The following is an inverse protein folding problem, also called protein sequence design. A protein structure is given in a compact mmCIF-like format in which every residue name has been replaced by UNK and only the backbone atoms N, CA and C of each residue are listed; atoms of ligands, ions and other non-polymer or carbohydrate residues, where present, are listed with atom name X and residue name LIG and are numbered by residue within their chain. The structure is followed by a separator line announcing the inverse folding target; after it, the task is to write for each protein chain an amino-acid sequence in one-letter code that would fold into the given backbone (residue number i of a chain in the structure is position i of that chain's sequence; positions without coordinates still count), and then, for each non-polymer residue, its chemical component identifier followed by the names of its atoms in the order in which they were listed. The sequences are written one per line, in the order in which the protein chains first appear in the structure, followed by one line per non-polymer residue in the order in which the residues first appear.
data_IF_207983336249
#
_entry.id   IF_207983336249
#
_cell.length_a   1.000
_cell.length_b   1.000
_cell.length_c   1.000
_cell.angle_alpha   90.00
_cell.angle_beta   90.00
_cell.angle_gamma   90.00
#
_symmetry.space_group_name_H-M   'P 1'
#
loop_
_entity.id
_entity.type
_entity.pdbx_description
1 polymer ?
#
# COMPACT_ATOMS: atom_id res chain seq x y z
N UNK A 1 10.99 -17.19 -4.57
CA UNK A 1 9.86 -17.22 -3.99
C UNK A 1 8.10 -18.04 -4.82
N UNK A 2 7.99 -17.84 -5.91
CA UNK A 2 7.27 -18.68 -6.80
C UNK A 2 7.43 -19.99 -6.87
N UNK A 3 8.60 -20.03 -7.47
CA UNK A 3 9.45 -21.35 -7.79
C UNK A 3 8.98 -22.36 -6.25
N UNK A 4 8.88 -22.30 -4.69
CA UNK A 4 9.15 -22.93 -3.47
C UNK A 4 7.39 -23.01 -3.65
N UNK A 5 7.00 -21.98 -3.79
CA UNK A 5 5.81 -22.03 -3.44
C UNK A 5 4.85 -22.69 -4.08
N UNK A 6 5.26 -23.01 -5.35
CA UNK A 6 4.02 -23.33 -6.42
C UNK A 6 4.74 -24.60 -6.76
N UNK A 7 5.93 -25.54 -7.35
CA UNK A 7 6.81 -26.27 -8.18
C UNK A 7 6.86 -26.92 -6.66
N UNK A 8 7.53 -26.90 -5.25
CA UNK A 8 7.95 -27.35 -4.91
C UNK A 8 7.04 -28.09 -3.27
N UNK A 9 5.96 -27.12 -3.60
CA UNK A 9 4.60 -27.22 -2.54
C UNK A 9 3.17 -27.67 -2.75
N UNK A 10 2.84 -27.57 -4.35
CA UNK A 10 2.00 -27.54 -4.85
C UNK A 10 0.75 -27.17 -4.45
N UNK A 11 1.08 -26.15 -3.69
CA UNK A 11 -0.23 -25.59 -2.06
C UNK A 11 -1.29 -24.88 -3.32
N UNK A 12 -0.30 -23.74 -4.54
CA UNK A 12 -1.55 -22.84 -4.78
C UNK A 12 -1.27 -22.97 -6.68
N UNK A 13 -2.29 -22.79 -7.71
CA UNK A 13 -1.80 -22.70 -9.31
C UNK A 13 -1.40 -21.16 -9.36
N UNK A 14 -0.14 -21.88 -10.36
CA UNK A 14 1.01 -20.46 -10.59
C UNK A 14 -0.22 -19.86 -12.07
N UNK A 15 -0.88 -20.25 -12.53
CA UNK A 15 -1.48 -19.44 -13.42
C UNK A 15 -3.16 -19.21 -13.92
N UNK A 16 -3.53 -18.24 -13.97
CA UNK A 16 -4.67 -18.07 -14.48
C UNK A 16 -5.57 -18.20 -13.94
N UNK A 17 -6.63 -18.93 -12.80
CA UNK A 17 -7.51 -19.75 -12.57
C UNK A 17 -8.23 -18.66 -11.82
N UNK A 18 -9.17 -18.08 -12.55
CA UNK A 18 -10.01 -16.99 -11.91
C UNK A 18 -10.93 -17.74 -11.09
N UNK A 19 -10.16 -18.64 -10.06
CA UNK A 19 -10.86 -19.37 -8.67
C UNK A 19 -10.09 -18.27 -8.02
N UNK A 20 -10.81 -18.13 -6.69
CA UNK A 20 -10.10 -16.79 -5.31
C UNK A 20 -9.17 -18.03 -4.77
N UNK A 21 -8.67 -18.92 -4.86
CA UNK A 21 -7.10 -19.44 -4.52
C UNK A 21 -6.35 -19.02 -5.94
N UNK A 22 -6.50 -18.44 -6.77
CA UNK A 22 -5.58 -18.04 -8.04
C UNK A 22 -5.18 -16.57 -7.34
N UNK A 23 -5.36 -15.73 -6.64
CA UNK A 23 -5.54 -14.26 -5.94
C UNK A 23 -4.37 -14.43 -5.22
N UNK A 24 -4.33 -15.54 -4.63
CA UNK A 24 -3.44 -15.43 -3.35
C UNK A 24 -1.92 -15.07 -3.25
N UNK A 25 -1.37 -15.84 -4.42
CA UNK A 25 -0.21 -15.85 -5.02
C UNK A 25 0.08 -14.20 -5.31
N UNK A 26 -0.36 -13.21 -6.60
CA UNK A 26 -0.63 -12.23 -6.06
C UNK A 26 -0.63 -11.25 -5.04
N UNK A 27 -1.32 -11.61 -4.56
CA UNK A 27 -1.49 -11.10 -3.02
C UNK A 27 -0.82 -11.27 -1.98
N UNK A 28 0.10 -12.21 -2.21
CA UNK A 28 1.02 -12.62 -1.10
C UNK A 28 2.31 -11.69 -1.34
N UNK A 29 2.59 -11.46 -2.94
CA UNK A 29 3.78 -11.30 -3.41
C UNK A 29 3.52 -9.49 -2.97
N UNK A 30 2.48 -8.96 -3.34
CA UNK A 30 2.63 -7.14 -3.04
C UNK A 30 2.41 -7.32 -2.03
N UNK A 31 1.50 -7.63 -1.19
CA UNK A 31 1.65 -7.50 0.50
C UNK A 31 3.16 -7.55 1.25
N UNK A 32 4.22 -8.81 0.68
CA UNK A 32 5.23 -8.63 1.38
C UNK A 32 6.24 -7.72 0.92
N UNK A 33 6.01 -7.20 -0.21
CA UNK A 33 7.18 -6.10 -0.58
C UNK A 33 6.44 -4.65 0.34
N UNK A 34 5.18 -4.60 -0.09
CA UNK A 34 4.71 -3.39 0.82
C UNK A 34 4.87 -3.28 2.11
N UNK A 35 4.63 -4.59 2.81
CA UNK A 35 4.96 -5.00 4.61
C UNK A 35 6.16 -3.76 4.55
N UNK A 36 7.25 -4.37 3.72
CA UNK A 36 8.28 -4.56 4.31
C UNK A 36 9.13 -2.97 3.86
N UNK A 37 8.21 -2.24 2.87
CA UNK A 37 8.16 -0.97 2.94
C UNK A 37 7.86 0.06 4.21
N UNK A 38 6.17 -0.22 3.79
CA UNK A 38 5.60 0.18 5.41
C UNK A 38 6.05 0.32 6.59
N UNK A 39 6.92 -0.86 7.11
CA UNK A 39 7.71 -0.74 8.53
C UNK A 39 8.95 -0.09 8.49
N UNK A 40 9.56 -0.17 7.64
CA UNK A 40 10.76 1.41 7.80
C UNK A 40 9.91 2.54 7.73
N UNK A 41 9.38 2.61 7.24
CA UNK A 41 8.44 4.13 7.00
C UNK A 41 7.80 4.34 8.47
N UNK A 42 7.16 3.61 8.44
CA UNK A 42 5.99 3.80 10.14
C UNK A 42 7.38 3.97 10.97
N UNK A 43 8.28 2.83 11.31
CA UNK A 43 9.27 3.40 12.06
C UNK A 43 9.81 4.28 11.93
N UNK A 44 10.02 5.23 11.22
CA UNK A 44 11.03 6.97 10.61
C UNK A 44 10.33 7.32 11.17
N UNK A 45 8.41 7.67 11.40
CA UNK A 45 8.08 8.43 11.96
C UNK A 45 7.67 8.63 13.64
N UNK A 46 7.67 6.82 13.79
CA UNK A 46 7.41 7.24 14.88
C UNK A 46 8.66 7.22 15.92
N UNK A 47 10.20 6.94 15.44
CA UNK A 47 11.47 7.62 15.95
C UNK A 47 11.02 9.00 15.96
N UNK A 48 10.72 9.29 14.68
CA UNK A 48 10.83 10.90 14.75
C UNK A 48 9.74 11.47 15.88
N UNK A 49 9.23 10.92 15.77
CA UNK A 49 8.16 11.63 16.82
C UNK A 49 8.65 11.51 18.23
N UNK A 50 9.15 10.41 18.72
CA UNK A 50 9.39 9.49 20.11
C UNK A 50 10.65 11.33 20.50
N UNK A 51 11.36 11.61 19.14
CA UNK A 51 12.28 12.83 20.05
C UNK A 51 12.41 14.32 19.95
N UNK A 52 10.82 14.21 20.11
CA UNK A 52 9.80 15.95 19.97
C UNK A 52 10.16 16.10 21.26
N UNK A 53 10.08 17.43 21.82
CA UNK A 53 10.31 17.63 23.07
C UNK A 53 9.23 17.56 24.24
N UNK A 54 8.07 17.28 23.31
CA UNK A 54 6.78 17.03 24.57
C UNK A 54 6.86 15.49 25.13
N UNK A 55 7.67 14.75 24.89
CA UNK A 55 7.88 13.31 24.78
C UNK A 55 8.90 13.57 26.27
N UNK A 56 9.74 14.11 26.48
CA UNK A 56 10.33 14.53 27.12
C UNK A 56 9.71 15.51 28.71
N UNK A 57 8.88 15.87 28.30
CA UNK A 57 8.14 16.67 29.21
C UNK A 57 7.27 15.58 30.31
N UNK A 58 6.97 14.74 29.42
CA UNK A 58 6.28 13.45 29.74
C UNK A 58 6.79 12.72 30.32
N UNK A 59 8.05 11.92 30.14
CA UNK A 59 8.80 11.12 30.82
C UNK A 59 9.06 11.69 32.47
N UNK A 60 9.50 13.20 32.40
CA UNK A 60 10.07 13.92 33.72
C UNK A 60 8.81 13.88 34.30
N UNK A 61 7.24 14.35 33.97
CA UNK A 61 5.87 13.61 35.24
C UNK A 61 5.78 12.22 35.00
N UNK A 62 6.76 11.38 34.80
CA UNK A 62 6.73 9.64 35.32
C UNK A 62 5.65 9.30 34.46
N UNK A 63 5.25 9.59 33.53
CA UNK A 63 4.61 9.00 32.63
C UNK A 63 5.10 7.61 32.27
N UNK A 64 4.84 6.47 32.18
CA UNK A 64 5.14 4.99 31.36
C UNK A 64 5.25 4.77 30.09
N UNK A 65 6.93 4.96 29.25
CA UNK A 65 6.54 4.56 28.21
C UNK A 65 5.58 3.95 27.27
N UNK A 66 4.95 2.77 27.74
CA UNK A 66 3.83 2.43 27.01
C UNK A 66 2.62 3.54 26.74
N UNK A 67 2.75 4.06 27.81
CA UNK A 67 1.69 5.24 27.99
C UNK A 67 1.79 6.36 27.16
N UNK A 68 3.25 6.46 26.64
CA UNK A 68 3.21 7.66 25.73
C UNK A 68 3.04 7.37 24.77
N UNK A 69 3.70 6.12 24.03
CA UNK A 69 4.30 5.84 22.96
C UNK A 69 2.57 5.35 22.19
N UNK A 70 1.75 4.48 23.07
CA UNK A 70 0.09 4.29 22.77
C UNK A 70 -0.49 5.21 22.67
N UNK A 71 -0.72 6.58 23.48
CA UNK A 71 -2.25 7.42 23.51
C UNK A 71 -1.48 8.58 23.05
N UNK A 72 -0.05 8.91 22.96
CA UNK A 72 0.75 10.12 22.80
C UNK A 72 1.23 10.19 21.30
N UNK A 73 2.21 9.53 21.53
CA UNK A 73 3.13 9.18 19.66
C UNK A 73 2.00 8.87 18.42
N UNK A 74 1.40 7.11 19.05
CA UNK A 74 0.77 6.71 18.05
C UNK A 74 -0.59 8.13 17.36
N UNK A 75 -0.56 8.57 18.17
CA UNK A 75 -1.91 9.40 17.81
C UNK A 75 -1.30 10.16 17.08
N UNK A 76 -0.39 10.98 17.34
CA UNK A 76 0.13 12.40 16.63
C UNK A 76 0.79 11.69 15.00
N UNK A 77 1.45 10.22 15.31
CA UNK A 77 2.15 9.60 14.16
C UNK A 77 0.63 9.29 13.05
N UNK A 78 -0.44 9.49 13.22
CA UNK A 78 -2.12 8.37 12.86
C UNK A 78 -2.09 9.79 11.33
N UNK A 79 -1.61 11.21 11.52
CA UNK A 79 -1.85 12.29 10.44
C UNK A 79 -0.56 11.45 9.08
N UNK A 80 0.61 11.66 9.68
CA UNK A 80 2.07 11.13 8.63
C UNK A 80 1.55 9.58 8.22
N UNK A 81 1.11 8.71 8.60
CA UNK A 81 0.44 7.42 8.52
C UNK A 81 -0.74 7.04 7.24
N UNK A 82 -1.56 7.87 7.49
CA UNK A 82 -2.74 8.08 6.81
C UNK A 82 -2.13 8.90 5.13
N UNK A 83 -1.46 9.78 5.60
CA UNK A 83 -0.76 10.80 4.21
C UNK A 83 -0.10 9.32 3.64
N UNK A 84 0.79 9.02 4.75
CA UNK A 84 1.70 7.72 3.86
C UNK A 84 0.89 6.41 2.88
N UNK A 85 -0.22 6.12 3.60
CA UNK A 85 -1.11 5.27 3.34
C UNK A 85 -2.05 5.56 1.79
N UNK A 86 -2.68 7.12 1.51
CA UNK A 86 -2.65 7.53 0.53
C UNK A 86 -2.02 7.92 -0.46
N UNK A 87 -0.48 8.38 -0.28
CA UNK A 87 0.25 8.19 -1.53
C UNK A 87 0.72 7.15 -1.90
N UNK A 88 0.71 6.08 -1.39
CA UNK A 88 1.04 4.58 -1.69
C UNK A 88 -0.01 4.21 -2.36
N UNK A 89 -1.62 4.58 -2.34
CA UNK A 89 -2.39 3.99 -3.64
C UNK A 89 -1.76 4.06 -5.12
N UNK A 90 -1.21 5.33 -5.34
CA UNK A 90 -0.66 5.78 -6.71
C UNK A 90 0.49 4.48 -6.86
N UNK A 91 1.64 4.06 -6.16
CA UNK A 91 2.50 3.48 -6.56
C UNK A 91 1.87 1.70 -6.46
N UNK A 92 0.92 1.62 -5.67
CA UNK A 92 -0.06 0.32 -5.94
C UNK A 92 -0.50 -0.44 -7.35
N UNK A 93 -1.06 1.06 -7.59
CA UNK A 93 -2.02 1.03 -9.05
C UNK A 93 -0.87 0.92 -10.09
N UNK A 94 0.23 1.59 -10.07
CA UNK A 94 1.51 1.17 -11.12
C UNK A 94 1.90 -0.13 -10.80
N UNK A 95 2.64 -0.75 -9.76
CA UNK A 95 2.36 -1.85 -9.11
C UNK A 95 2.43 -3.01 -9.42
N UNK A 96 0.93 -3.00 -9.43
CA UNK A 96 0.42 -3.78 -9.23
C UNK A 96 -0.20 -4.71 -11.22
N UNK A 97 -0.40 -3.62 -11.59
CA UNK A 97 0.23 -4.18 -13.34
C UNK A 97 1.38 -5.09 -13.79
N UNK A 98 2.35 -5.24 -13.17
CA UNK A 98 3.64 -5.83 -13.76
C UNK A 98 2.71 -7.34 -12.92
N UNK A 99 2.07 -6.95 -11.49
CA UNK A 99 2.08 -8.51 -10.50
C UNK A 99 1.25 -9.36 -11.70
N UNK A 100 -0.10 -8.46 -12.27
CA UNK A 100 -1.16 -9.15 -13.03
C UNK A 100 -0.51 -9.44 -14.25
N UNK A 101 0.58 -8.99 -15.08
CA UNK A 101 0.89 -9.60 -15.93
C UNK A 101 1.84 -10.84 -15.61
N UNK A 102 2.59 -10.58 -14.58
CA UNK A 102 3.89 -11.99 -14.66
C UNK A 102 2.55 -13.21 -14.31
N UNK A 103 1.61 -13.05 -12.78
CA UNK A 103 0.78 -14.25 -12.94
C UNK A 103 -0.73 -14.54 -13.65
N UNK A 104 -0.43 -13.62 -15.38
CA UNK A 104 -1.81 -13.58 -16.01
C UNK A 104 -3.41 -13.41 -15.43
N UNK A 105 -2.82 -12.45 -14.47
CA UNK A 105 -4.42 -12.31 -13.84
C UNK A 105 -4.98 -11.32 -14.39
N UNK A 106 -6.37 -11.57 -14.87
CA UNK A 106 -7.22 -10.77 -15.97
C UNK A 106 -7.49 -9.19 -14.98
N UNK A 107 -6.68 -8.32 -14.52
CA UNK A 107 -7.03 -7.30 -13.81
C UNK A 107 -6.51 -5.92 -14.32
N UNK A 108 -6.95 -4.61 -14.18
CA UNK A 108 -6.75 -3.59 -15.33
C UNK A 108 -5.50 -3.13 -15.66
N UNK A 109 -4.94 -3.26 -14.47
CA UNK A 109 -2.68 -3.34 -15.15
C UNK A 109 -2.63 -3.82 -15.96
N UNK A 110 -2.97 -4.81 -16.14
CA UNK A 110 -2.70 -6.02 -17.38
C UNK A 110 -3.57 -5.52 -18.64
N UNK A 111 -5.02 -5.49 -18.52
CA UNK A 111 -5.33 -4.50 -19.98
C UNK A 111 -4.58 -3.24 -19.98
N UNK A 112 -4.22 -2.43 -19.17
CA UNK A 112 -3.28 -1.38 -19.84
C UNK A 112 -2.24 -1.77 -20.14
N UNK A 113 -1.37 -3.01 -19.76
CA UNK A 113 -0.10 -3.07 -20.47
C UNK A 113 -0.52 -4.23 -21.97
N UNK A 114 -1.09 -4.64 -21.83
CA UNK A 114 -1.97 -5.67 -23.32
C UNK A 114 -1.94 -3.91 -24.35
N UNK A 115 -2.91 -3.40 -23.75
CA UNK A 115 -3.55 -2.32 -24.70
C UNK A 115 -2.30 -1.13 -25.61
N UNK A 116 -1.12 -1.08 -24.51
CA UNK A 116 0.11 -0.37 -25.02
C UNK A 116 0.68 -1.15 -25.93
N UNK A 117 0.89 -2.59 -25.58
CA UNK A 117 1.25 -3.20 -26.64
C UNK A 117 0.73 -3.59 -28.09
N UNK A 118 -0.43 -3.30 -27.36
CA UNK A 118 -1.60 -3.26 -29.07
C UNK A 118 -1.84 -1.94 -29.84
N UNK A 119 -0.92 -0.89 -29.23
CA UNK A 119 -1.05 0.11 -29.56
C UNK A 119 -2.56 0.99 -29.71
N UNK A 120 -3.57 0.25 -28.71
CA UNK A 120 -5.00 0.68 -28.63
C UNK A 120 -5.17 1.77 -28.08
N UNK A 121 -5.20 3.05 -28.44
CA UNK A 121 -5.25 4.37 -27.43
C UNK A 121 -6.35 4.86 -26.73
N UNK A 122 -7.51 4.33 -27.76
CA UNK A 122 -8.89 4.56 -27.26
C UNK A 122 -8.93 4.00 -25.56
N UNK A 123 -8.45 2.70 -25.49
CA UNK A 123 -8.22 2.05 -24.33
C UNK A 123 -7.40 2.53 -23.33
N UNK A 124 -6.33 2.88 -23.70
CA UNK A 124 -5.34 3.72 -22.79
C UNK A 124 -5.42 4.69 -22.20
N UNK A 125 -6.05 5.74 -23.05
CA UNK A 125 -6.57 7.34 -22.93
C UNK A 125 -8.15 6.74 -21.64
N UNK A 126 -8.74 5.87 -21.84
CA UNK A 126 -9.49 5.89 -20.69
C UNK A 126 -9.49 5.20 -19.48
N UNK A 127 -8.23 4.25 -19.73
CA UNK A 127 -7.67 3.84 -18.51
C UNK A 127 -6.89 5.36 -17.45
N UNK A 128 -6.13 5.63 -18.56
CA UNK A 128 -5.18 6.97 -17.67
C UNK A 128 -6.27 8.03 -16.96
N UNK A 129 -7.47 7.91 -17.58
CA UNK A 129 -8.88 9.14 -17.28
C UNK A 129 -9.24 8.23 -15.58
N UNK A 130 -9.54 7.34 -15.84
CA UNK A 130 -9.74 6.46 -14.87
C UNK A 130 -8.93 6.45 -13.57
N UNK A 131 -7.51 6.08 -14.01
CA UNK A 131 -7.32 5.91 -12.79
C UNK A 131 -6.49 7.30 -12.21
N UNK A 132 -6.87 8.58 -13.35
CA UNK A 132 -6.62 9.89 -12.18
C UNK A 132 -7.93 9.98 -11.18
N UNK A 133 -9.12 9.81 -11.98
CA UNK A 133 -10.19 9.98 -11.11
C UNK A 133 -10.15 9.12 -9.63
N UNK A 134 -9.53 7.72 -9.56
CA UNK A 134 -9.20 7.20 -8.43
C UNK A 134 -8.69 7.58 -7.62
N UNK A 135 -7.34 8.09 -8.06
CA UNK A 135 -6.21 8.65 -7.54
C UNK A 135 -6.79 10.17 -6.66
N UNK A 136 -7.41 10.96 -7.68
CA UNK A 136 -8.63 12.14 -6.90
C UNK A 136 -9.08 12.15 -5.76
N UNK A 137 -9.81 11.01 -5.60
CA UNK A 137 -10.75 10.52 -4.94
C UNK A 137 -10.23 10.16 -3.57
N UNK A 138 -9.15 9.37 -4.20
CA UNK A 138 -8.30 8.98 -2.77
C UNK A 138 -7.53 9.99 -1.81
N UNK A 139 -7.61 10.78 -2.73
CA UNK A 139 -6.25 12.17 -2.03
C UNK A 139 -7.27 13.04 -1.54
N UNK A 140 -8.79 12.97 -2.41
CA UNK A 140 -9.64 14.02 -1.19
C UNK A 140 -10.12 13.25 -0.01
N UNK A 141 -9.69 11.95 -0.02
CA UNK A 141 -10.47 11.33 1.16
C UNK A 141 -9.41 11.36 2.60
N UNK A 142 -8.49 11.28 1.74
CA UNK A 142 -6.90 11.81 2.98
C UNK A 142 -6.41 12.92 2.99
N UNK A 143 -7.28 14.39 2.48
CA UNK A 143 -7.52 15.43 2.54
C UNK A 143 -9.02 15.74 3.71
N UNK A 144 -9.80 15.27 3.60
CA UNK A 144 -10.58 14.77 4.39
C UNK A 144 -10.60 14.66 5.83
N UNK A 145 -9.44 13.50 5.76
CA UNK A 145 -9.19 12.44 6.85
C UNK A 145 -8.24 13.96 8.01
N UNK A 146 -7.61 14.66 7.36
CA UNK A 146 -6.91 15.65 7.93
C UNK A 146 -7.54 16.52 8.83
N UNK A 147 -8.73 16.90 8.11
CA UNK A 147 -9.22 18.11 8.88
C UNK A 147 -10.06 17.47 9.81
N UNK A 148 -10.33 16.10 9.84
CA UNK A 148 -11.28 15.47 11.06
C UNK A 148 -10.09 14.90 11.76
N UNK A 149 -8.74 14.85 12.22
CA UNK A 149 -7.99 14.43 12.76
C UNK A 149 -6.98 15.71 13.56
N UNK A 150 -7.00 16.63 13.31
CA UNK A 150 -7.03 18.23 13.74
C UNK A 150 -7.71 18.73 14.91
#
# INVERSE_FOLDING_TARGET
MMYVLSMKLQLLPVIGSVSGKGIIMPALVLALTLSAWYIRQIRGIVLQELEQEYVDGLKSRGASENRILFFHVLKNCMLPIVTLLGMSFGTLLGGSAIVETIFSWPGVGRLAVTSISARDYPVIQAYVVWMAMIYLLINAAVAVSYTHLR
#
